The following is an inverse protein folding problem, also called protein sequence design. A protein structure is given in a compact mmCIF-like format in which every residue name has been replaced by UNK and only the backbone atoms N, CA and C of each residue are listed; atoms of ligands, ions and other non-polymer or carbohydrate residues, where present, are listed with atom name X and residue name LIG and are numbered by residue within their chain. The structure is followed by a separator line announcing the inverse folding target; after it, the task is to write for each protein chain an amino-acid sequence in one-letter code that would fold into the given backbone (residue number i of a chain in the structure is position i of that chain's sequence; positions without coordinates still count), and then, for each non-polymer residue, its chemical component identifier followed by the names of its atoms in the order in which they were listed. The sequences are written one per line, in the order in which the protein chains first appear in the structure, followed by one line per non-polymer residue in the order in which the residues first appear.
data_IF_101184910538
#
_entry.id   IF_101184910538
#
_cell.length_a   1.000
_cell.length_b   1.000
_cell.length_c   1.000
_cell.angle_alpha   90.00
_cell.angle_beta   90.00
_cell.angle_gamma   90.00
#
_symmetry.space_group_name_H-M   'P 1'
#
loop_
_entity.id
_entity.type
_entity.pdbx_description
1 polymer ?
#
# COMPACT_ATOMS: atom_id res chain seq x y z
N UNK A 1 -19.56 39.90 -39.59
CA UNK A 1 -18.93 39.82 -38.40
C UNK A 1 -19.20 38.46 -37.51
N UNK A 2 -20.25 37.64 -38.30
CA UNK A 2 -20.86 36.73 -37.29
C UNK A 2 -20.70 35.10 -37.55
N UNK A 3 -19.74 35.10 -38.63
CA UNK A 3 -19.81 33.13 -39.46
C UNK A 3 -18.43 33.23 -38.60
N UNK A 4 -17.13 33.75 -38.10
CA UNK A 4 -16.13 33.50 -37.35
C UNK A 4 -16.21 33.00 -36.10
N UNK A 5 -17.08 33.74 -35.46
CA UNK A 5 -17.62 33.19 -33.70
C UNK A 5 -18.23 31.71 -33.70
N UNK A 6 -18.75 31.18 -34.87
CA UNK A 6 -19.65 29.56 -34.74
C UNK A 6 -18.26 28.62 -35.26
N UNK A 7 -17.38 29.48 -35.79
CA UNK A 7 -16.24 27.95 -35.67
C UNK A 7 -14.84 28.24 -34.85
N UNK A 8 -15.19 28.97 -33.86
CA UNK A 8 -14.19 28.75 -32.87
C UNK A 8 -14.51 28.22 -31.95
N UNK A 9 -16.24 28.20 -31.72
CA UNK A 9 -16.68 27.56 -30.68
C UNK A 9 -16.58 25.83 -30.61
N UNK A 10 -16.53 24.95 -31.54
CA UNK A 10 -16.15 23.40 -31.47
C UNK A 10 -14.34 23.39 -31.43
N UNK A 11 -13.79 24.26 -31.67
CA UNK A 11 -12.55 24.18 -31.68
C UNK A 11 -11.92 24.40 -29.87
N UNK A 12 -12.46 25.01 -29.67
CA UNK A 12 -12.53 25.67 -27.48
C UNK A 12 -12.86 24.40 -26.86
N UNK A 13 -13.96 24.24 -27.49
CA UNK A 13 -14.30 22.81 -26.67
C UNK A 13 -13.63 21.57 -26.74
N UNK A 14 -13.51 21.23 -28.02
CA UNK A 14 -12.39 20.27 -28.22
C UNK A 14 -10.95 20.57 -28.21
N UNK A 15 -10.57 21.58 -27.55
CA UNK A 15 -9.07 22.21 -26.81
C UNK A 15 -9.77 21.72 -25.58
N UNK A 16 -10.58 22.13 -24.76
CA UNK A 16 -10.82 22.31 -23.64
C UNK A 16 -11.53 20.38 -22.85
N UNK A 17 -11.60 20.17 -23.78
CA UNK A 17 -11.74 18.65 -23.62
C UNK A 17 -10.39 17.67 -23.58
N UNK A 18 -9.63 17.65 -24.60
CA UNK A 18 -8.60 17.25 -24.28
C UNK A 18 -7.29 18.03 -23.07
N UNK A 19 -7.78 19.26 -22.93
CA UNK A 19 -6.65 19.88 -21.70
C UNK A 19 -7.61 18.97 -20.61
N UNK A 20 -8.47 18.78 -20.64
CA UNK A 20 -9.21 18.10 -19.20
C UNK A 20 -8.76 16.55 -19.26
N UNK A 21 -8.75 16.33 -20.13
CA UNK A 21 -8.77 14.35 -20.10
C UNK A 21 -6.80 14.28 -19.70
N UNK A 22 -5.98 15.46 -20.27
CA UNK A 22 -4.92 15.19 -20.22
C UNK A 22 -4.20 14.99 -18.60
N UNK A 23 -5.08 16.48 -18.18
CA UNK A 23 -5.14 16.41 -16.53
C UNK A 23 -5.17 15.61 -15.60
N UNK A 24 -6.41 15.01 -16.61
CA UNK A 24 -7.19 13.54 -15.41
C UNK A 24 -5.78 12.19 -15.66
N UNK A 25 -5.48 12.01 -16.80
CA UNK A 25 -4.43 11.29 -17.10
C UNK A 25 -3.65 11.42 -16.05
N UNK A 26 -2.59 12.92 -16.08
CA UNK A 26 -1.72 13.25 -14.83
C UNK A 26 -1.84 13.11 -13.35
N UNK A 27 -3.25 13.50 -13.41
CA UNK A 27 -3.56 13.42 -12.11
C UNK A 27 -3.61 11.76 -11.88
N UNK A 28 -4.01 10.71 -12.75
CA UNK A 28 -4.37 9.50 -12.25
C UNK A 28 -2.61 8.55 -12.32
N UNK A 29 -1.71 9.29 -12.83
CA UNK A 29 -0.07 9.01 -12.74
C UNK A 29 -0.04 9.26 -11.70
N UNK A 30 -0.14 10.56 -11.32
CA UNK A 30 0.61 11.24 -9.93
C UNK A 30 -0.37 9.87 -8.82
N UNK A 31 -1.32 9.70 -8.62
CA UNK A 31 -1.93 8.36 -7.90
C UNK A 31 -1.51 7.49 -7.51
N UNK A 32 -1.06 7.01 -9.47
CA UNK A 32 -0.27 5.79 -9.08
C UNK A 32 1.02 5.06 -8.77
N UNK A 33 1.76 6.61 -9.05
CA UNK A 33 3.50 6.69 -8.42
C UNK A 33 3.27 7.21 -7.30
N UNK A 34 2.07 7.71 -6.35
CA UNK A 34 2.20 7.32 -4.72
C UNK A 34 1.64 6.10 -4.67
N UNK A 35 1.34 5.53 -4.64
CA UNK A 35 0.44 3.97 -4.21
C UNK A 35 1.65 3.33 -4.34
N UNK A 36 2.63 3.39 -5.52
CA UNK A 36 3.83 2.37 -5.72
C UNK A 36 4.53 2.97 -4.42
N UNK A 37 4.92 4.70 -3.95
CA UNK A 37 5.84 4.76 -2.73
C UNK A 37 5.51 4.35 -1.46
N UNK A 38 3.83 4.38 -1.46
CA UNK A 38 3.63 3.82 -0.28
C UNK A 38 3.79 2.00 -0.38
N UNK A 39 3.72 1.05 -1.45
CA UNK A 39 3.67 -0.12 -1.50
C UNK A 39 5.40 -0.63 -1.00
N UNK A 40 6.76 0.11 -1.81
CA UNK A 40 7.64 0.08 -1.44
C UNK A 40 7.92 0.66 0.18
N UNK A 41 7.40 1.08 0.92
CA UNK A 41 7.62 1.67 2.12
C UNK A 41 7.39 0.70 3.05
N UNK A 42 6.37 0.14 2.55
CA UNK A 42 5.44 -0.89 3.50
C UNK A 42 6.60 -2.20 3.51
N UNK A 43 6.91 -2.42 2.23
CA UNK A 43 7.96 -3.23 2.21
C UNK A 43 8.77 -3.11 3.07
N UNK A 44 9.71 -2.54 2.92
CA UNK A 44 10.95 -1.68 3.73
C UNK A 44 10.32 -2.28 5.47
N UNK A 45 9.46 -1.77 5.70
CA UNK A 45 8.88 -1.88 7.01
C UNK A 45 9.00 -3.31 7.56
N UNK A 46 8.39 -4.58 6.34
CA UNK A 46 7.89 -5.67 6.72
C UNK A 46 9.26 -6.46 7.07
N UNK A 47 10.24 -5.69 6.12
CA UNK A 47 11.76 -6.58 6.09
C UNK A 47 12.10 -6.31 7.30
N UNK A 48 11.98 -4.74 7.68
CA UNK A 48 13.22 -4.65 9.08
C UNK A 48 12.18 -5.51 10.39
N UNK A 49 11.07 -5.68 10.57
CA UNK A 49 10.18 -6.34 11.37
C UNK A 49 10.75 -7.38 11.40
N UNK A 50 11.07 -8.00 9.95
CA UNK A 50 11.34 -9.42 10.10
C UNK A 50 12.89 -9.86 10.53
N UNK A 51 13.43 -8.48 10.38
CA UNK A 51 14.87 -9.12 11.40
C UNK A 51 14.61 -8.83 12.43
N UNK A 52 13.92 -8.14 13.39
CA UNK A 52 13.53 -7.88 14.32
C UNK A 52 13.49 -8.75 14.94
N UNK A 53 12.37 -9.62 14.26
CA UNK A 53 11.74 -10.94 15.39
C UNK A 53 12.86 -11.79 14.88
N UNK A 54 13.75 -11.95 14.10
CA UNK A 54 14.74 -13.08 13.93
C UNK A 54 15.89 -12.52 15.43
N UNK A 55 16.02 -11.51 15.49
CA UNK A 55 17.17 -11.07 16.60
C UNK A 55 16.65 -11.37 17.97
N UNK A 56 14.96 -11.29 17.65
CA UNK A 56 14.31 -11.51 19.23
C UNK A 56 15.04 -13.20 19.46
N UNK A 57 14.55 -14.33 18.35
CA UNK A 57 14.74 -15.44 18.51
C UNK A 57 16.56 -15.64 18.63
N UNK A 58 17.45 -14.89 18.54
CA UNK A 58 18.61 -15.16 19.07
C UNK A 58 19.39 -14.87 20.52
N UNK A 59 18.37 -13.76 20.53
CA UNK A 59 18.91 -13.02 22.01
C UNK A 59 17.71 -13.65 22.68
N UNK A 60 16.97 -14.72 22.85
CA UNK A 60 15.97 -15.39 23.48
C UNK A 60 17.26 -16.92 23.44
N UNK A 61 17.80 -17.28 22.37
CA UNK A 61 18.84 -18.52 22.74
C UNK A 61 20.26 -18.34 23.12
N UNK A 62 20.80 -16.82 23.07
CA UNK A 62 21.51 -16.33 23.94
C UNK A 62 21.27 -16.12 25.76
N UNK A 63 19.91 -16.02 25.88
CA UNK A 63 19.55 -16.21 27.25
C UNK A 63 19.39 -18.08 27.46
N UNK A 64 19.19 -18.25 27.12
CA UNK A 64 19.00 -20.06 27.17
C UNK A 64 20.37 -20.50 27.56
N UNK A 65 21.25 -20.39 27.08
CA UNK A 65 22.85 -20.74 26.80
C UNK A 65 23.48 -19.72 28.66
N UNK A 66 23.22 -18.49 28.89
CA UNK A 66 23.16 -17.54 30.12
C UNK A 66 23.06 -18.31 31.30
N UNK A 67 21.30 -18.93 31.24
CA UNK A 67 20.85 -19.59 32.17
C UNK A 67 21.30 -20.72 32.69
N UNK A 68 22.17 -21.57 31.65
CA UNK A 68 22.55 -23.07 31.88
C UNK A 68 24.09 -22.57 32.05
N UNK A 69 24.47 -21.84 31.81
CA UNK A 69 25.96 -21.12 32.38
C UNK A 69 26.27 -20.95 34.03
N UNK A 70 24.70 -20.30 34.17
CA UNK A 70 24.20 -20.29 35.95
C UNK A 70 24.16 -21.34 36.81
N UNK A 71 23.21 -22.05 36.07
CA UNK A 71 23.01 -23.49 36.93
C UNK A 71 24.05 -24.43 36.95
N UNK A 72 25.69 -24.25 35.78
CA UNK A 72 26.53 -24.89 36.13
C UNK A 72 27.20 -24.58 37.19
N UNK A 73 27.43 -22.77 37.25
CA UNK A 73 28.48 -21.98 37.91
C UNK A 73 27.40 -22.20 39.72
N UNK A 74 26.38 -22.45 39.83
CA UNK A 74 25.64 -22.51 41.38
C UNK A 74 26.15 -23.78 41.53
N UNK A 75 26.22 -24.45 40.86
CA UNK A 75 26.90 -26.27 41.45
C UNK A 75 27.63 -26.12 41.48
N UNK A 76 29.19 -25.43 40.77
CA UNK A 76 30.23 -25.23 41.07
C UNK A 76 30.57 -24.87 42.64
N UNK A 77 29.77 -23.87 42.91
CA UNK A 77 30.02 -23.10 43.55
C UNK A 77 29.52 -23.69 45.05
N UNK A 78 28.58 -24.27 45.41
CA UNK A 78 28.15 -25.23 46.13
C UNK A 78 28.77 -26.75 46.46
N UNK A 79 29.85 -27.29 45.68
CA UNK A 79 31.34 -28.21 45.72
C UNK A 79 32.05 -27.33 46.15
N UNK A 80 32.82 -26.14 46.34
CA UNK A 80 33.92 -25.45 46.37
C UNK A 80 33.53 -24.79 48.13
N UNK A 81 34.58 -24.97 48.88
CA UNK A 81 34.40 -24.61 50.36
C UNK A 81 34.11 -23.00 50.27
N UNK A 82 32.70 -22.85 51.01
CA UNK A 82 32.66 -21.24 50.78
C UNK A 82 33.87 -20.17 51.39
N UNK A 83 34.12 -19.20 50.71
CA UNK A 83 34.14 -18.03 51.40
C UNK A 83 34.03 -16.61 51.07
N UNK A 84 33.74 -15.96 52.25
CA UNK A 84 33.22 -14.81 52.24
C UNK A 84 33.24 -13.55 50.98
N UNK A 85 34.42 -13.51 50.22
CA UNK A 85 34.78 -13.19 49.29
C UNK A 85 34.45 -14.01 47.64
N UNK A 86 34.11 -15.39 48.20
CA UNK A 86 33.73 -15.79 46.47
C UNK A 86 31.96 -15.69 46.82
N UNK A 87 31.22 -15.96 47.93
CA UNK A 87 29.95 -16.12 47.91
C UNK A 87 29.11 -14.20 47.70
N UNK A 88 30.75 -13.39 47.99
CA UNK A 88 29.93 -11.59 47.09
C UNK A 88 30.56 -12.14 45.91
N UNK A 89 31.58 -12.43 45.26
CA UNK A 89 31.55 -12.70 44.05
C UNK A 89 30.40 -13.34 42.90
N UNK A 90 30.06 -14.15 43.79
CA UNK A 90 29.27 -14.89 43.54
C UNK A 90 27.32 -14.16 43.39
N UNK A 91 27.50 -13.52 44.51
CA UNK A 91 26.23 -12.48 44.99
C UNK A 91 26.11 -11.13 43.55
N UNK A 92 27.34 -11.18 43.83
CA UNK A 92 27.59 -9.97 42.91
C UNK A 92 27.05 -10.08 40.77
N UNK A 93 27.44 -10.72 41.06
CA UNK A 93 27.58 -12.11 39.60
C UNK A 93 25.98 -12.10 39.02
N UNK A 94 25.27 -12.75 40.34
CA UNK A 94 23.94 -13.33 40.33
C UNK A 94 22.77 -11.89 40.13
N UNK A 95 23.56 -10.91 40.95
CA UNK A 95 22.29 -9.72 41.00
C UNK A 95 22.81 -8.71 39.38
N UNK A 96 23.93 -8.48 38.78
CA UNK A 96 24.45 -8.03 37.40
C UNK A 96 23.69 -8.99 36.19
N UNK A 97 23.37 -10.42 36.30
CA UNK A 97 22.46 -10.96 35.57
C UNK A 97 21.35 -10.98 35.74
N UNK A 98 20.71 -10.63 36.70
CA UNK A 98 19.48 -9.87 37.38
C UNK A 98 18.73 -8.83 36.91
N UNK A 99 19.33 -7.93 36.78
CA UNK A 99 19.53 -6.39 36.05
C UNK A 99 19.76 -6.78 34.06
N UNK A 100 20.31 -7.55 33.76
CA UNK A 100 20.40 -7.79 32.33
C UNK A 100 19.64 -8.24 31.94
N UNK A 101 18.82 -9.18 32.98
CA UNK A 101 17.16 -9.88 32.33
C UNK A 101 16.27 -8.65 32.13
N UNK A 102 15.99 -7.66 33.66
CA UNK A 102 15.15 -7.29 33.32
C UNK A 102 15.11 -6.25 32.17
N UNK A 103 16.45 -5.47 32.07
CA UNK A 103 16.83 -4.67 30.54
C UNK A 103 16.33 -4.96 29.60
N UNK A 104 16.92 -6.72 29.31
CA UNK A 104 16.02 -7.16 27.89
C UNK A 104 14.27 -7.23 28.03
N UNK A 105 13.87 -7.36 28.97
CA UNK A 105 12.43 -7.46 29.32
C UNK A 105 11.78 -6.20 28.90
N UNK A 106 12.67 -5.39 29.57
CA UNK A 106 12.37 -3.93 29.38
C UNK A 106 12.09 -3.48 27.92
N UNK A 107 13.28 -3.90 27.05
CA UNK A 107 13.47 -3.39 25.73
C UNK A 107 12.52 -4.65 24.93
N UNK A 108 12.43 -5.84 25.20
CA UNK A 108 11.13 -6.70 24.88
C UNK A 108 10.37 -6.09 24.89
N UNK A 109 9.71 -5.53 25.93
CA UNK A 109 8.42 -5.06 26.15
C UNK A 109 8.38 -3.62 24.99
N UNK A 110 9.43 -2.65 25.36
CA UNK A 110 9.51 -1.89 23.94
C UNK A 110 9.66 -1.83 22.68
N UNK A 111 10.13 -3.06 22.29
CA UNK A 111 9.40 -3.86 20.79
C UNK A 111 8.23 -3.83 20.66
N UNK A 112 7.93 -4.56 21.56
CA UNK A 112 6.38 -5.50 21.45
C UNK A 112 5.36 -3.80 21.02
N UNK A 113 5.72 -3.02 22.19
CA UNK A 113 5.11 -1.74 21.42
C UNK A 113 5.39 -1.36 20.65
N UNK A 114 6.19 -0.90 19.81
CA UNK A 114 6.58 -0.55 18.00
C UNK A 114 6.38 -1.08 17.45
N UNK A 115 6.06 -2.70 17.63
CA UNK A 115 5.17 -3.94 16.72
C UNK A 115 4.16 -3.49 16.32
N UNK A 116 3.48 -3.25 17.95
CA UNK A 116 1.83 -2.47 17.58
C UNK A 116 1.29 -1.53 17.14
N UNK A 117 1.73 -0.68 17.84
CA UNK A 117 1.93 0.84 16.94
C UNK A 117 2.11 0.56 15.23
N UNK A 118 3.17 -0.21 14.94
CA UNK A 118 3.80 -0.25 12.93
C UNK A 118 2.43 -0.83 12.53
N UNK A 119 1.90 -2.28 13.57
CA UNK A 119 0.44 -2.64 12.71
C UNK A 119 -0.68 -2.14 13.23
N UNK A 120 -0.78 -0.98 13.39
CA UNK A 120 -1.56 0.11 13.69
C UNK A 120 -1.87 1.23 12.65
N UNK A 121 -0.52 1.32 12.31
CA UNK A 121 -0.80 2.10 11.37
C UNK A 121 -0.79 1.55 9.73
N UNK A 122 -0.14 0.06 9.88
CA UNK A 122 0.07 -0.39 8.71
C UNK A 122 -2.07 -0.65 8.23
N UNK A 123 -2.45 -1.01 9.28
CA UNK A 123 -3.86 -1.26 8.86
C UNK A 123 -4.70 0.18 8.62
N UNK A 124 -3.85 1.79 9.15
CA UNK A 124 -4.68 3.13 8.67
C UNK A 124 -4.48 3.25 7.26
N UNK A 125 -3.15 2.92 6.65
CA UNK A 125 -2.74 2.58 5.13
C UNK A 125 -3.36 1.91 4.45
N UNK A 126 -3.85 0.69 4.87
CA UNK A 126 -4.46 0.00 4.10
C UNK A 126 -5.73 0.51 3.92
N UNK A 127 -6.81 0.85 4.96
CA UNK A 127 -8.27 2.07 4.93
C UNK A 127 -7.81 3.19 3.96
N UNK A 128 -7.13 3.76 4.41
CA UNK A 128 -6.64 5.00 2.64
C UNK A 128 -6.48 4.59 1.62
N UNK A 129 -5.98 2.86 1.63
CA UNK A 129 -5.52 2.63 0.08
C UNK A 129 -6.65 2.52 -0.39
N UNK A 130 -7.68 1.37 0.29
CA UNK A 130 -9.09 0.94 -0.14
C UNK A 130 -9.87 2.32 -0.28
N UNK A 131 -10.10 3.73 0.41
CA UNK A 131 -10.66 4.57 0.21
C UNK A 131 -10.24 5.39 -0.96
N UNK A 132 -8.91 5.14 -2.05
CA UNK A 132 -8.26 6.02 -3.00
C UNK A 132 -9.35 4.56 -4.20
N UNK A 133 -8.89 3.23 -3.76
CA UNK A 133 -9.57 2.35 -4.39
C UNK A 133 -11.08 2.67 -4.92
N UNK A 134 -11.77 2.68 -4.00
CA UNK A 134 -13.06 3.06 -4.02
C UNK A 134 -13.27 4.65 -4.73
N UNK A 135 -12.68 5.98 -4.52
CA UNK A 135 -12.77 6.77 -5.39
C UNK A 135 -12.59 7.00 -6.83
N UNK A 136 -11.64 6.09 -6.99
CA UNK A 136 -10.73 5.85 -8.62
C UNK A 136 -11.90 5.06 -8.78
N UNK A 137 -12.90 4.10 -8.45
CA UNK A 137 -13.98 3.20 -9.39
C UNK A 137 -15.10 4.44 -9.16
N UNK A 138 -15.45 5.01 -8.37
CA UNK A 138 -15.97 6.30 -8.87
C UNK A 138 -16.39 7.06 -9.82
N UNK A 139 -14.74 7.66 -10.14
CA UNK A 139 -14.23 8.27 -11.25
C UNK A 139 -14.14 7.49 -12.42
N UNK A 140 -13.92 6.29 -12.73
CA UNK A 140 -14.32 5.26 -13.57
C UNK A 140 -16.02 5.11 -14.14
N UNK A 141 -16.44 4.98 -13.01
CA UNK A 141 -18.14 5.27 -13.54
C UNK A 141 -18.90 6.51 -14.10
N UNK A 142 -18.21 7.83 -13.77
CA UNK A 142 -18.26 8.68 -13.98
C UNK A 142 -17.59 8.99 -15.80
N UNK A 143 -16.83 8.39 -15.77
CA UNK A 143 -16.06 8.45 -17.13
C UNK A 143 -17.14 7.67 -18.07
N UNK A 144 -17.27 6.51 -17.78
CA UNK A 144 -18.10 5.44 -18.37
C UNK A 144 -19.39 6.52 -19.08
N UNK A 145 -19.81 6.91 -18.40
CA UNK A 145 -21.06 7.94 -18.38
C UNK A 145 -21.22 9.01 -19.15
N UNK A 146 -19.93 9.28 -19.25
CA UNK A 146 -19.60 10.88 -20.08
C UNK A 146 -19.77 9.99 -21.91
N UNK A 147 -18.82 9.14 -21.33
CA UNK A 147 -18.49 8.08 -22.64
C UNK A 147 -19.32 7.42 -23.53
N UNK A 148 -20.41 7.04 -22.98
CA UNK A 148 -22.38 7.17 -23.20
C UNK A 148 -23.27 8.02 -23.89
N UNK A 149 -22.83 8.82 -23.04
CA UNK A 149 -23.65 10.40 -22.96
C UNK A 149 -23.14 10.97 -24.44
N UNK A 150 -21.26 10.64 -24.57
CA UNK A 150 -20.98 10.99 -25.83
C UNK A 150 -21.09 10.61 -27.69
N UNK A 151 -21.36 9.14 -27.39
CA UNK A 151 -21.99 8.31 -28.05
C UNK A 151 -23.54 8.47 -28.12
N UNK A 152 -23.97 8.99 -27.65
CA UNK A 152 -25.53 9.25 -27.84
C UNK A 152 -25.60 10.51 -28.69
N UNK A 153 -24.86 11.07 -28.18
CA UNK A 153 -25.04 12.73 -29.06
C UNK A 153 -24.25 12.45 -30.54
N UNK A 154 -23.49 11.66 -30.45
CA UNK A 154 -22.79 11.17 -31.92
C UNK A 154 -23.80 10.87 -32.51
N UNK A 155 -24.71 9.88 -32.53
CA UNK A 155 -25.51 9.14 -32.68
C UNK A 155 -26.57 9.86 -33.30
N UNK A 156 -27.13 10.68 -32.56
CA UNK A 156 -28.33 11.63 -32.71
C UNK A 156 -27.44 13.07 -33.69
N UNK A 157 -26.43 13.15 -33.66
CA UNK A 157 -25.64 13.57 -34.81
C UNK A 157 -25.62 13.59 -36.16
N UNK A 158 -25.39 12.08 -36.71
CA UNK A 158 -25.35 11.25 -37.81
C UNK A 158 -26.67 10.83 -38.05
N UNK A 159 -27.65 10.68 -37.28
CA UNK A 159 -29.22 10.23 -37.78
C UNK A 159 -29.40 11.74 -37.97
N UNK A 160 -29.44 12.95 -37.85
CA UNK A 160 -29.46 14.22 -38.33
C UNK A 160 -28.89 14.57 -39.39
N UNK A 161 -27.73 14.63 -39.85
CA UNK A 161 -27.00 14.61 -40.91
C UNK A 161 -27.72 13.85 -42.04
N UNK A 162 -27.78 12.46 -42.15
CA UNK A 162 -28.56 11.38 -43.02
C UNK A 162 -30.01 11.62 -43.16
N UNK A 163 -31.06 12.67 -42.46
CA UNK A 163 -32.27 12.82 -42.33
C UNK A 163 -32.13 13.95 -43.31
N UNK A 164 -31.11 15.09 -43.50
CA UNK A 164 -30.56 15.99 -43.90
C UNK A 164 -29.84 16.30 -45.51
N UNK A 165 -29.16 15.00 -45.91
CA UNK A 165 -28.32 14.97 -46.66
C UNK A 165 -29.03 14.87 -48.01
N UNK A 166 -28.71 15.65 -49.29
CA UNK A 166 -28.56 15.67 -50.42
C UNK A 166 -27.21 15.39 -50.45
N UNK A 167 -26.39 14.90 -51.28
CA UNK A 167 -25.14 13.94 -51.34
C UNK A 167 -24.31 15.06 -52.26
N UNK A 168 -23.60 15.99 -50.91
CA UNK A 168 -22.61 16.62 -50.79
C UNK A 168 -21.17 15.77 -50.05
N UNK A 169 -20.33 15.47 -50.82
CA UNK A 169 -19.26 14.84 -50.84
C UNK A 169 -18.32 15.73 -50.16
N UNK A 170 -17.97 14.78 -49.15
CA UNK A 170 -16.97 15.43 -48.04
C UNK A 170 -15.61 14.47 -47.53
N UNK A 171 -14.42 14.76 -48.03
CA UNK A 171 -13.69 13.80 -47.84
C UNK A 171 -13.13 13.46 -46.53
N UNK A 172 -13.62 11.93 -46.12
CA UNK A 172 -13.49 11.77 -44.95
C UNK A 172 -12.34 11.86 -44.03
N UNK A 173 -12.72 12.41 -43.30
CA UNK A 173 -11.63 13.17 -42.23
C UNK A 173 -12.47 11.99 -40.62
N UNK A 174 -11.56 11.06 -40.63
CA UNK A 174 -12.15 10.14 -39.89
C UNK A 174 -11.68 10.87 -38.41
N UNK A 175 -13.13 11.02 -37.23
CA UNK A 175 -13.10 11.52 -36.54
C UNK A 175 -12.03 10.70 -35.52
N UNK A 176 -10.80 10.91 -34.88
CA UNK A 176 -10.37 10.23 -33.53
C UNK A 176 -10.78 10.20 -32.42
N UNK A 177 -11.72 10.79 -32.11
CA UNK A 177 -12.68 10.74 -31.05
C UNK A 177 -13.13 9.66 -30.62
N UNK A 178 -13.69 8.45 -31.04
CA UNK A 178 -14.27 7.21 -30.82
C UNK A 178 -13.33 6.11 -30.21
N UNK A 179 -12.15 6.51 -31.18
CA UNK A 179 -11.16 5.03 -31.06
C UNK A 179 -10.12 5.43 -29.93
N UNK A 180 -10.04 6.92 -29.47
CA UNK A 180 -9.53 7.52 -28.26
C UNK A 180 -9.97 7.33 -27.11
N UNK A 181 -11.68 7.23 -27.25
CA UNK A 181 -12.85 6.64 -26.34
C UNK A 181 -12.49 5.80 -25.72
N UNK A 182 -12.75 4.71 -26.88
CA UNK A 182 -12.35 2.98 -26.85
C UNK A 182 -10.90 2.92 -26.10
N UNK A 183 -9.54 3.29 -26.35
CA UNK A 183 -8.62 3.13 -25.78
C UNK A 183 -8.37 3.63 -24.60
N UNK A 184 -9.25 4.52 -23.96
CA UNK A 184 -9.72 5.02 -22.62
C UNK A 184 -10.06 4.29 -22.10
N UNK A 185 -11.38 3.44 -22.42
CA UNK A 185 -12.39 2.87 -21.92
C UNK A 185 -11.63 1.54 -21.48
N UNK A 186 -10.45 0.75 -22.17
CA UNK A 186 -9.85 -0.66 -22.43
C UNK A 186 -8.62 0.03 -21.11
N UNK A 187 -8.21 1.09 -21.21
CA UNK A 187 -7.05 1.31 -19.84
C UNK A 187 -7.62 1.35 -18.30
N UNK A 188 -8.65 1.65 -18.60
CA UNK A 188 -9.44 2.04 -17.05
C UNK A 188 -9.28 0.83 -16.73
N UNK A 189 -10.16 -0.09 -17.46
CA UNK A 189 -10.48 -2.04 -17.17
C UNK A 189 -9.48 -2.32 -16.90
N UNK A 190 -8.28 -2.68 -17.72
CA UNK A 190 -6.91 -2.93 -16.87
C UNK A 190 -6.64 -2.43 -15.57
N UNK A 191 -6.50 -1.12 -15.64
CA UNK A 191 -6.50 -0.28 -14.10
C UNK A 191 -7.25 -1.20 -12.86
N UNK A 192 -8.72 -1.29 -13.29
CA UNK A 192 -9.90 -1.60 -12.30
C UNK A 192 -8.93 -3.24 -11.73
N UNK A 193 -8.43 -3.89 -12.61
CA UNK A 193 -8.41 -4.98 -12.58
C UNK A 193 -6.76 -5.41 -11.80
N UNK A 194 -6.07 -3.99 -12.26
CA UNK A 194 -4.71 -4.33 -11.34
C UNK A 194 -5.00 -3.79 -9.88
N UNK A 195 -6.25 -2.75 -9.43
CA UNK A 195 -6.06 -2.82 -8.14
C UNK A 195 -7.05 -3.65 -7.66
N UNK A 196 -8.28 -4.34 -8.22
CA UNK A 196 -8.66 -5.48 -7.42
C UNK A 196 -7.72 -6.50 -7.11
N UNK A 197 -6.45 -6.55 -7.68
CA UNK A 197 -5.52 -7.85 -7.25
C UNK A 197 -4.39 -6.79 -6.22
N UNK A 198 -4.19 -6.01 -6.48
CA UNK A 198 -3.63 -5.15 -4.97
C UNK A 198 -4.23 -5.03 -3.83
N UNK A 199 -5.57 -5.05 -4.03
CA UNK A 199 -6.54 -5.03 -2.77
C UNK A 199 -6.52 -6.37 -2.39
N UNK A 200 -6.38 -7.45 -3.20
CA UNK A 200 -6.00 -8.64 -2.53
C UNK A 200 -5.12 -9.50 -1.58
N UNK A 201 -4.39 -8.96 -2.45
CA UNK A 201 -2.64 -8.83 -2.04
C UNK A 201 -2.34 -8.13 -0.32
N UNK A 202 -3.32 -6.77 -0.34
CA UNK A 202 -3.48 -6.08 1.17
C UNK A 202 -4.33 -7.07 2.00
N UNK A 203 -5.54 -7.62 1.45
CA UNK A 203 -5.97 -8.63 2.14
C UNK A 203 -5.34 -10.00 3.03
N UNK A 204 -4.73 -10.16 2.14
CA UNK A 204 -3.71 -11.69 2.56
C UNK A 204 -2.50 -11.14 3.21
N UNK A 205 -1.60 -10.20 2.68
CA UNK A 205 -0.96 -9.29 3.19
C UNK A 205 -1.93 -9.42 5.34
N UNK A 206 -2.76 -9.00 5.29
CA UNK A 206 -3.44 -8.52 6.35
C UNK A 206 -3.39 -9.85 7.29
N UNK A 207 -4.23 -10.77 6.76
CA UNK A 207 -4.37 -11.78 7.26
C UNK A 207 -3.02 -12.85 8.13
N UNK A 208 -2.26 -12.45 6.88
CA UNK A 208 -0.84 -12.96 7.73
C UNK A 208 0.11 -12.44 8.71
N UNK A 209 -0.31 -11.25 8.69
CA UNK A 209 0.01 -10.29 10.35
C UNK A 209 -0.83 -10.79 11.00
N UNK A 210 -1.97 -10.98 10.93
CA UNK A 210 -3.15 -10.89 12.46
C UNK A 210 -2.19 -12.96 12.78
N UNK A 211 -2.14 -13.54 11.43
CA UNK A 211 -1.64 -15.04 11.75
C UNK A 211 -0.38 -15.00 12.51
N UNK A 212 0.19 -14.38 12.31
CA UNK A 212 1.93 -14.10 13.01
C UNK A 212 1.66 -13.32 14.16
N UNK A 213 0.43 -12.65 14.41
CA UNK A 213 0.28 -12.02 15.86
C UNK A 213 -0.34 -12.96 16.56
N UNK A 214 -1.17 -13.93 16.30
CA UNK A 214 -1.54 -14.61 17.25
C UNK A 214 -0.64 -16.23 17.42
N UNK A 215 0.06 -16.44 16.68
CA UNK A 215 1.69 -16.97 16.72
C UNK A 215 2.60 -16.98 17.96
N UNK A 216 2.57 -15.62 18.11
CA UNK A 216 3.12 -14.55 19.07
C UNK A 216 2.90 -14.38 20.30
N UNK A 217 1.32 -14.48 20.63
CA UNK A 217 0.28 -14.75 21.87
C UNK A 217 0.56 -16.50 22.27
N UNK A 218 0.57 -17.16 21.42
CA UNK A 218 0.43 -18.29 21.87
C UNK A 218 1.81 -19.26 22.04
N UNK A 219 3.28 -18.29 21.93
CA UNK A 219 4.13 -18.52 22.70
C UNK A 219 4.94 -18.01 24.00
#
# INVERSE_FOLDING_TARGET
MSAENDRQAPRSRLRGEAQSRARHDAEQTAADLDQTLADTDQLSSDTDQSRSDAEQVLAASDQHASDRDQVAADWEAAQIPASLESDRAHDASRAEREAATDERDAAAAGRANVTAQRRDTAGRRDDVAGGRDLAAAARDRSARTRDEEADADDNAADAREGQSAAPVGHDGAIDPAPAMRDAGALLRTESALDRAAAARDRDAAAADREAAAANREQR
#
